data_IF_774664407222
#
_entry.id   IF_774664407222
#
_cell.length_a   1.000
_cell.length_b   1.000
_cell.length_c   1.000
_cell.angle_alpha   90.00
_cell.angle_beta   90.00
_cell.angle_gamma   90.00
#
_symmetry.space_group_name_H-M   'P 1'
#
loop_
_entity.id
_entity.type
_entity.pdbx_description
1 polymer ?
#
# COMPACT_ATOMS: atom_id res chain seq x y z
N UNK A 1 -37.88 -4.51 -11.13
CA UNK A 1 -37.44 -4.89 -9.83
C UNK A 1 -36.00 -5.65 -10.22
N UNK A 2 -35.13 -4.79 -10.34
CA UNK A 2 -33.61 -5.10 -10.94
C UNK A 2 -33.08 -5.73 -9.34
N UNK A 3 -32.90 -6.97 -9.38
CA UNK A 3 -32.21 -7.65 -8.71
C UNK A 3 -31.16 -6.79 -8.00
N UNK A 4 -31.02 -7.02 -6.33
CA UNK A 4 -29.89 -6.13 -5.97
C UNK A 4 -28.45 -6.20 -6.50
N UNK A 5 -27.64 -5.39 -6.93
CA UNK A 5 -26.38 -5.65 -7.70
C UNK A 5 -25.22 -6.42 -7.35
N UNK A 6 -25.25 -8.18 -7.59
CA UNK A 6 -24.69 -8.95 -6.51
C UNK A 6 -22.81 -8.96 -6.83
N UNK A 7 -22.30 -8.29 -5.56
CA UNK A 7 -21.02 -8.07 -5.97
C UNK A 7 -20.14 -9.36 -6.35
N UNK A 8 -21.03 -10.80 -6.21
CA UNK A 8 -20.36 -11.77 -6.22
C UNK A 8 -20.78 -12.03 -8.16
N UNK A 9 -21.90 -11.83 -8.46
CA UNK A 9 -21.76 -12.04 -9.94
C UNK A 9 -20.98 -10.48 -10.72
N UNK A 10 -20.92 -9.49 -9.85
CA UNK A 10 -19.27 -8.55 -10.24
C UNK A 10 -18.45 -8.95 -10.52
N UNK A 11 -17.76 -9.45 -8.79
CA UNK A 11 -16.22 -10.01 -9.00
C UNK A 11 -16.25 -11.59 -10.00
N UNK A 12 -17.21 -12.25 -10.26
CA UNK A 12 -16.82 -13.24 -11.71
C UNK A 12 -17.16 -12.43 -12.85
N UNK A 13 -17.69 -11.20 -13.27
CA UNK A 13 -17.64 -10.50 -14.62
C UNK A 13 -16.46 -9.84 -14.52
N UNK A 14 -15.82 -9.16 -13.63
CA UNK A 14 -14.51 -8.56 -13.37
C UNK A 14 -13.08 -9.69 -13.59
N UNK A 15 -13.37 -11.28 -12.82
CA UNK A 15 -12.44 -12.18 -12.94
C UNK A 15 -12.30 -12.83 -14.75
N UNK A 16 -13.65 -12.97 -15.53
CA UNK A 16 -13.67 -13.11 -16.41
C UNK A 16 -13.31 -12.22 -17.87
N UNK A 17 -13.27 -11.17 -17.31
CA UNK A 17 -12.85 -9.85 -18.28
C UNK A 17 -11.76 -9.58 -18.04
N UNK A 18 -10.70 -9.36 -17.04
CA UNK A 18 -9.70 -9.01 -16.33
C UNK A 18 -8.28 -9.72 -16.81
N UNK A 19 -9.11 -11.37 -16.54
CA UNK A 19 -8.28 -12.50 -16.50
C UNK A 19 -8.29 -13.30 -17.93
N UNK A 20 -9.30 -13.06 -18.48
CA UNK A 20 -10.30 -13.40 -20.02
C UNK A 20 -10.23 -15.13 -20.04
N UNK A 21 -10.35 -15.38 -18.38
CA UNK A 21 -10.69 -16.71 -17.60
C UNK A 21 -12.39 -17.20 -18.55
N UNK A 22 -12.60 -18.65 -18.47
CA UNK A 22 -14.06 -18.93 -18.89
C UNK A 22 -14.93 -18.45 -17.55
N UNK A 23 -16.12 -18.65 -18.15
CA UNK A 23 -17.01 -18.34 -17.16
C UNK A 23 -17.54 -19.48 -16.07
N UNK A 24 -16.74 -20.71 -16.22
CA UNK A 24 -16.65 -21.80 -15.39
C UNK A 24 -15.25 -21.86 -14.26
N UNK A 25 -14.34 -21.20 -14.47
CA UNK A 25 -13.17 -21.54 -14.39
C UNK A 25 -13.20 -19.95 -13.17
N UNK A 26 -13.91 -19.08 -13.74
CA UNK A 26 -13.37 -17.46 -12.88
C UNK A 26 -15.07 -17.85 -11.82
N UNK A 27 -16.03 -18.25 -11.65
CA UNK A 27 -17.09 -18.48 -10.85
C UNK A 27 -16.14 -19.66 -10.31
N UNK A 28 -15.34 -20.71 -10.03
CA UNK A 28 -14.77 -21.27 -9.33
C UNK A 28 -13.93 -20.53 -8.33
N UNK A 29 -12.99 -19.74 -9.20
CA UNK A 29 -11.85 -18.60 -8.39
C UNK A 29 -12.81 -17.95 -7.47
N UNK A 30 -13.80 -17.19 -7.90
CA UNK A 30 -14.70 -16.80 -6.84
C UNK A 30 -15.24 -17.22 -6.07
N UNK A 31 -15.66 -18.62 -5.74
CA UNK A 31 -16.32 -19.19 -4.70
C UNK A 31 -15.11 -19.64 -4.17
N UNK A 32 -13.69 -19.74 -4.31
CA UNK A 32 -12.57 -20.19 -3.45
C UNK A 32 -11.80 -18.77 -2.48
N UNK A 33 -12.05 -17.47 -3.55
CA UNK A 33 -11.60 -16.23 -3.01
C UNK A 33 -12.95 -15.77 -1.74
N UNK A 34 -14.17 -16.20 -2.57
CA UNK A 34 -15.36 -15.79 -1.31
C UNK A 34 -14.82 -16.63 -0.05
N UNK A 35 -14.65 -18.25 0.13
CA UNK A 35 -14.62 -19.11 1.05
C UNK A 35 -13.34 -18.66 2.36
N UNK A 36 -12.55 -18.08 1.63
CA UNK A 36 -11.09 -18.00 2.17
C UNK A 36 -11.70 -16.07 3.17
N UNK A 37 -12.15 -15.55 2.54
CA UNK A 37 -12.89 -13.85 2.80
C UNK A 37 -14.10 -14.10 4.43
N UNK A 38 -14.65 -15.00 3.82
CA UNK A 38 -15.40 -15.20 4.98
C UNK A 38 -15.50 -15.37 6.44
N UNK A 39 -14.29 -16.18 6.66
CA UNK A 39 -13.76 -16.26 8.19
C UNK A 39 -13.44 -14.53 8.37
N UNK A 40 -12.81 -13.63 7.88
CA UNK A 40 -11.89 -12.97 8.61
C UNK A 40 -13.22 -11.52 9.15
N UNK A 41 -14.65 -11.66 8.75
CA UNK A 41 -15.47 -10.42 9.53
C UNK A 41 -16.10 -10.70 10.13
N UNK A 42 -16.23 -10.70 11.74
CA UNK A 42 -16.74 -11.04 12.31
C UNK A 42 -18.20 -10.51 13.15
N UNK A 43 -18.54 -9.63 11.62
CA UNK A 43 -19.80 -9.37 11.78
C UNK A 43 -20.51 -9.29 10.23
N UNK A 44 -20.80 -10.24 10.02
CA UNK A 44 -21.87 -9.93 8.84
C UNK A 44 -22.05 -10.16 7.77
N UNK A 45 -20.90 -9.36 7.13
CA UNK A 45 -20.96 -9.11 5.36
C UNK A 45 -19.69 -10.07 4.67
N UNK A 46 -20.25 -11.21 4.56
CA UNK A 46 -18.84 -12.24 3.74
C UNK A 46 -19.01 -11.63 2.44
N UNK A 47 -19.56 -10.65 1.99
CA UNK A 47 -19.14 -9.64 0.64
C UNK A 47 -18.15 -8.29 0.95
N UNK A 48 -17.86 -8.28 1.97
CA UNK A 48 -16.86 -7.01 2.67
C UNK A 48 -15.69 -6.71 1.85
N UNK A 49 -15.29 -5.46 2.45
CA UNK A 49 -13.81 -5.32 2.12
C UNK A 49 -12.76 -6.08 1.79
N UNK A 50 -12.95 -7.15 2.74
CA UNK A 50 -11.99 -8.04 2.71
C UNK A 50 -11.63 -8.51 1.13
N UNK A 51 -13.20 -9.24 1.04
CA UNK A 51 -13.21 -10.21 -0.55
C UNK A 51 -13.16 -9.40 -1.33
N UNK A 52 -13.64 -8.13 -1.47
CA UNK A 52 -12.99 -7.16 -2.54
C UNK A 52 -11.93 -6.72 -3.24
N UNK A 53 -11.08 -6.72 -1.87
CA UNK A 53 -9.75 -6.63 -1.79
C UNK A 53 -8.88 -7.96 -2.09
N UNK A 54 -9.03 -9.24 -1.80
CA UNK A 54 -8.75 -10.18 -2.21
C UNK A 54 -8.79 -10.73 -3.67
N UNK A 55 -10.25 -10.26 -4.25
CA UNK A 55 -10.56 -10.34 -5.23
C UNK A 55 -9.46 -10.01 -6.16
N UNK A 56 -9.45 -8.36 -6.14
CA UNK A 56 -8.34 -7.23 -7.13
C UNK A 56 -7.01 -7.74 -7.01
N UNK A 57 -6.53 -8.07 -5.89
CA UNK A 57 -5.18 -8.82 -5.48
C UNK A 57 -4.87 -9.72 -6.20
N UNK A 58 -5.42 -11.02 -5.78
CA UNK A 58 -5.23 -12.16 -6.80
C UNK A 58 -5.36 -11.82 -8.34
N UNK A 59 -6.36 -11.08 -8.49
CA UNK A 59 -6.47 -10.44 -10.41
C UNK A 59 -5.70 -9.84 -10.90
N UNK A 60 -4.67 -8.84 -9.86
CA UNK A 60 -3.98 -8.10 -9.98
C UNK A 60 -2.59 -9.18 -10.51
N UNK A 61 -2.45 -9.70 -9.22
CA UNK A 61 -0.96 -11.05 -9.37
C UNK A 61 -0.87 -11.68 -10.63
N UNK A 62 -2.16 -12.34 -11.11
CA UNK A 62 -2.07 -13.47 -12.14
C UNK A 62 -2.35 -12.27 -13.11
N UNK A 63 -2.54 -11.38 -13.72
CA UNK A 63 -2.57 -10.41 -14.84
C UNK A 63 -0.84 -10.26 -14.87
N UNK A 64 -0.17 -9.78 -14.03
CA UNK A 64 1.25 -9.88 -13.99
C UNK A 64 2.19 -10.95 -14.06
N UNK A 65 1.70 -11.84 -13.70
CA UNK A 65 2.31 -13.36 -13.88
C UNK A 65 1.34 -14.42 -14.75
N UNK A 66 1.87 -14.07 -15.86
CA UNK A 66 0.70 -14.67 -17.06
C UNK A 66 1.56 -16.42 -17.68
N UNK A 67 2.67 -16.55 -16.43
CA UNK A 67 3.06 -17.91 -16.66
C UNK A 67 2.28 -18.80 -15.90
N UNK A 68 2.11 -18.34 -14.39
CA UNK A 68 0.85 -18.74 -12.96
C UNK A 68 -0.62 -18.82 -13.94
N UNK A 69 -1.32 -17.48 -14.97
CA UNK A 69 -2.49 -17.33 -15.25
C UNK A 69 -2.81 -18.74 -16.27
N UNK A 70 -1.60 -18.92 -17.05
CA UNK A 70 -1.70 -19.81 -18.06
C UNK A 70 -1.67 -21.56 -17.60
N UNK A 71 -0.75 -21.53 -16.28
CA UNK A 71 -0.82 -23.19 -15.59
C UNK A 71 -2.49 -22.76 -15.17
N UNK A 72 -3.04 -22.03 -14.47
CA UNK A 72 -4.26 -22.08 -13.65
C UNK A 72 -5.25 -22.40 -15.18
N UNK A 73 -5.00 -22.12 -16.38
CA UNK A 73 -6.08 -22.11 -17.65
C UNK A 73 -5.63 -23.56 -17.71
N UNK A 74 -4.05 -23.95 -17.80
CA UNK A 74 -4.44 -25.21 -18.60
C UNK A 74 -4.70 -26.42 -17.30
N UNK A 75 -4.95 -26.27 -15.86
CA UNK A 75 -5.67 -27.43 -15.15
C UNK A 75 -4.32 -27.51 -14.20
N UNK A 76 -2.92 -27.12 -14.78
CA UNK A 76 -1.74 -27.53 -14.07
C UNK A 76 -1.54 -27.24 -12.42
N UNK A 77 -2.12 -25.87 -11.72
CA UNK A 77 -2.51 -25.43 -10.49
C UNK A 77 -3.72 -25.15 -10.46
N UNK A 78 -4.17 -25.40 -9.67
CA UNK A 78 -5.55 -25.55 -9.16
C UNK A 78 -6.24 -24.16 -8.72
N UNK A 79 -7.34 -23.79 -8.62
CA UNK A 79 -8.10 -22.36 -8.42
C UNK A 79 -7.88 -22.62 -6.95
N UNK A 80 -8.09 -23.61 -5.88
CA UNK A 80 -7.48 -23.23 -4.46
C UNK A 80 -6.13 -22.95 -4.41
N UNK A 81 -5.47 -23.67 -4.77
CA UNK A 81 -3.44 -23.51 -4.49
C UNK A 81 -3.52 -21.97 -5.30
N UNK A 82 -4.14 -21.42 -6.34
CA UNK A 82 -4.24 -19.77 -6.45
C UNK A 82 -5.06 -18.93 -5.69
N UNK A 83 -5.92 -19.75 -5.32
CA UNK A 83 -6.55 -18.29 -3.93
C UNK A 83 -6.37 -18.27 -2.71
N UNK A 84 -5.57 -19.41 -2.23
CA UNK A 84 -4.47 -19.80 -1.25
C UNK A 84 -3.25 -18.87 -0.99
N UNK A 85 -2.60 -18.77 -2.36
CA UNK A 85 -1.36 -18.18 -2.26
C UNK A 85 -1.14 -16.66 -2.01
N UNK A 86 0.07 -16.57 -1.45
CA UNK A 86 -0.12 -15.35 -1.08
C UNK A 86 0.96 -15.03 -2.08
N UNK A 87 0.67 -13.07 -1.75
CA UNK A 87 1.33 -12.16 -3.52
C UNK A 87 2.82 -12.42 -3.29
N UNK A 88 3.21 -12.82 -2.51
CA UNK A 88 4.92 -12.99 -2.40
C UNK A 88 5.33 -13.96 -3.50
N UNK A 89 3.95 -15.46 -3.61
CA UNK A 89 4.14 -16.70 -3.98
C UNK A 89 3.46 -16.53 -5.68
N UNK A 90 2.85 -15.71 -5.69
CA UNK A 90 2.58 -15.22 -6.96
C UNK A 90 3.19 -14.53 -7.72
N UNK A 91 4.37 -13.62 -7.58
CA UNK A 91 5.44 -13.19 -8.09
C UNK A 91 6.12 -14.03 -9.36
N UNK A 92 6.33 -12.97 -10.29
CA UNK A 92 7.40 -13.72 -11.13
C UNK A 92 8.52 -14.02 -10.41
N UNK A 93 9.58 -14.77 -11.14
CA UNK A 93 11.34 -14.97 -10.68
C UNK A 93 12.16 -13.73 -10.84
N UNK A 94 11.56 -12.78 -11.54
CA UNK A 94 12.38 -11.77 -11.73
C UNK A 94 12.10 -10.96 -10.82
N UNK A 95 10.40 -10.91 -10.78
CA UNK A 95 10.30 -9.72 -9.77
C UNK A 95 10.45 -9.91 -8.54
N UNK A 96 10.33 -11.21 -7.44
CA UNK A 96 11.05 -12.04 -6.54
C UNK A 96 12.70 -11.58 -6.31
N UNK A 97 13.46 -11.89 -7.50
CA UNK A 97 14.75 -11.06 -7.54
C UNK A 97 15.34 -9.98 -7.26
N UNK A 98 14.32 -8.72 -8.17
CA UNK A 98 14.19 -7.75 -7.98
C UNK A 98 14.27 -7.02 -6.21
N UNK A 99 13.13 -7.72 -5.88
CA UNK A 99 12.33 -7.37 -4.26
C UNK A 99 13.88 -7.59 -3.58
N UNK A 100 14.03 -9.05 -4.09
CA UNK A 100 15.71 -9.42 -2.87
C UNK A 100 16.46 -8.94 -2.91
N UNK A 101 16.83 -7.98 -3.96
CA UNK A 101 17.83 -6.93 -4.17
C UNK A 101 17.87 -5.74 -3.67
N UNK A 102 16.51 -5.21 -4.36
CA UNK A 102 16.10 -3.60 -3.03
C UNK A 102 16.09 -3.77 -1.59
N UNK A 103 15.58 -5.09 -1.02
CA UNK A 103 15.74 -5.34 0.28
C UNK A 103 17.15 -5.53 0.63
N UNK A 104 18.61 -6.33 0.18
CA UNK A 104 19.89 -6.57 0.53
C UNK A 104 20.03 -4.71 0.61
N UNK A 105 20.05 -3.86 -0.90
CA UNK A 105 20.46 -2.46 -0.70
C UNK A 105 20.29 -1.47 0.64
N UNK A 106 18.93 -2.10 0.55
CA UNK A 106 18.21 -1.33 1.90
C UNK A 106 19.33 -1.79 3.21
N UNK A 107 19.16 -3.11 3.41
CA UNK A 107 19.97 -3.42 4.42
C UNK A 107 21.50 -3.00 4.20
N UNK A 108 22.06 -3.02 3.27
CA UNK A 108 23.43 -2.26 2.75
C UNK A 108 23.43 -0.88 3.29
N UNK A 109 22.53 0.17 3.08
CA UNK A 109 22.36 1.52 3.08
C UNK A 109 21.96 1.83 4.68
N UNK A 110 20.86 1.23 5.89
CA UNK A 110 20.78 1.08 6.87
C UNK A 110 21.90 0.55 7.81
N UNK A 111 22.94 -0.18 7.25
CA UNK A 111 24.18 -0.03 8.03
C UNK A 111 25.34 1.04 7.97
N UNK A 112 24.98 2.06 9.22
CA UNK A 112 25.13 3.31 9.32
C UNK A 112 26.79 3.13 8.46
N UNK A 113 27.01 4.18 7.92
CA UNK A 113 28.76 4.58 8.06
C UNK A 113 29.30 4.87 8.78
N UNK A 114 29.86 4.02 9.47
CA UNK A 114 30.87 3.97 10.23
C UNK A 114 31.60 5.32 10.09
N UNK A 115 31.40 6.86 9.89
CA UNK A 115 32.45 7.88 9.88
C UNK A 115 33.20 7.49 10.97
N UNK A 116 34.58 7.00 11.16
CA UNK A 116 35.38 7.08 12.30
C UNK A 116 35.85 8.82 11.88
N UNK A 117 35.46 9.87 12.81
CA UNK A 117 35.94 10.61 13.03
C UNK A 117 37.24 10.64 13.49
N UNK A 118 38.05 11.20 12.75
CA UNK A 118 39.80 10.73 13.50
C UNK A 118 39.64 11.43 14.86
N UNK A 119 39.52 10.94 16.17
CA UNK A 119 40.20 12.03 16.73
C UNK A 119 41.12 12.25 17.29
N UNK A 120 41.49 13.70 16.49
CA UNK A 120 42.76 14.59 16.92
C UNK A 120 42.35 15.66 17.80
N UNK A 121 43.52 14.90 18.76
CA UNK A 121 43.26 15.80 20.23
C UNK A 121 42.57 17.11 20.57
N UNK A 122 42.06 17.13 21.27
CA UNK A 122 41.05 17.99 21.94
C UNK A 122 41.76 17.65 23.72
N UNK A 123 42.87 18.24 23.76
CA UNK A 123 43.60 19.48 24.63
C UNK A 123 42.79 21.07 24.84
N UNK A 124 42.33 20.97 26.24
CA UNK A 124 41.70 21.33 27.09
C UNK A 124 41.89 23.33 26.97
N UNK A 125 40.79 24.02 28.09
CA UNK A 125 41.14 25.10 28.17
C UNK A 125 39.69 25.89 27.35
N UNK A 126 38.49 26.35 28.08
CA UNK A 126 37.87 26.89 28.62
C UNK A 126 37.97 28.36 28.32
N UNK A 127 36.49 29.06 28.15
CA UNK A 127 35.47 30.08 28.82
C UNK A 127 35.63 31.40 27.76
N UNK A 128 34.00 31.66 27.63
CA UNK A 128 33.28 32.68 27.32
C UNK A 128 33.74 33.83 27.11
N UNK A 129 32.92 35.09 26.82
CA UNK A 129 31.35 34.81 25.81
C UNK A 129 31.15 36.28 25.16
N UNK A 130 30.04 35.95 24.20
CA UNK A 130 29.28 37.09 23.17
C UNK A 130 29.79 38.45 22.88
N UNK A 131 30.59 38.70 21.88
CA UNK A 131 30.51 39.78 21.29
C UNK A 131 30.11 39.85 19.51
N UNK A 132 28.54 40.37 19.29
CA UNK A 132 27.91 40.44 17.75
C UNK A 132 28.50 41.25 17.40
N UNK A 133 27.72 40.86 15.76
CA UNK A 133 27.74 41.67 14.64
C UNK A 133 29.18 41.22 13.63
N UNK A 134 28.35 41.14 12.09
CA UNK A 134 27.26 41.33 11.83
C UNK A 134 27.40 40.06 10.28
N UNK A 135 25.84 40.17 10.19
CA UNK A 135 24.83 39.50 8.50
C UNK A 135 25.90 39.12 7.57
N UNK A 136 26.15 38.10 6.95
CA UNK A 136 24.89 38.12 5.85
C UNK A 136 24.76 36.01 5.64
N UNK A 137 23.52 35.92 5.65
CA UNK A 137 22.89 35.20 4.47
C UNK A 137 23.20 33.54 5.26
N UNK A 138 21.95 33.07 5.95
CA UNK A 138 20.67 32.08 5.25
C UNK A 138 20.73 30.97 4.71
N UNK A 139 20.17 29.52 5.39
CA UNK A 139 19.75 30.09 6.35
C UNK A 139 20.32 27.61 6.72
N UNK A 140 21.09 27.70 7.62
CA UNK A 140 20.31 26.99 9.30
C UNK A 140 19.01 27.10 9.23
N UNK A 141 18.05 26.32 9.77
CA UNK A 141 18.73 25.44 11.23
C UNK A 141 17.12 24.19 11.10
N UNK A 142 17.84 22.60 11.44
CA UNK A 142 18.24 22.32 12.96
C UNK A 142 16.76 21.86 13.11
N UNK A 143 16.47 20.24 13.04
CA UNK A 143 17.13 19.63 14.52
C UNK A 143 17.02 19.79 15.74
N UNK A 144 15.92 19.45 16.44
CA UNK A 144 15.98 19.41 17.99
C UNK A 144 14.12 19.61 17.98
N UNK A 145 12.88 18.42 18.25
CA UNK A 145 13.34 17.72 19.85
C UNK A 145 13.36 16.18 19.80
N UNK A 146 13.52 15.28 20.22
CA UNK A 146 12.72 14.04 21.02
C UNK A 146 12.08 14.55 22.64
N UNK A 147 10.65 14.85 22.22
CA UNK A 147 9.82 15.16 23.20
C UNK A 147 8.66 14.14 23.60
N UNK A 148 8.85 13.51 24.79
CA UNK A 148 8.11 11.96 25.47
C UNK A 148 6.71 12.91 25.96
N UNK A 149 6.11 12.31 25.62
CA UNK A 149 5.08 12.71 26.42
C UNK A 149 3.84 13.62 26.33
N UNK A 150 2.95 13.88 25.57
CA UNK A 150 1.69 14.37 26.38
C UNK A 150 0.20 14.14 25.44
N UNK A 151 -0.61 14.00 25.84
CA UNK A 151 -2.01 13.71 25.35
C UNK A 151 -2.73 15.27 24.85
N UNK A 152 -2.93 14.81 23.31
CA UNK A 152 -3.91 15.71 22.62
C UNK A 152 -3.90 16.98 22.35
N UNK A 153 -3.94 16.76 21.02
CA UNK A 153 -4.45 18.29 20.06
C UNK A 153 -5.39 17.57 18.71
N UNK A 154 -5.90 17.62 18.34
CA UNK A 154 -6.07 17.39 16.69
C UNK A 154 -6.47 18.24 15.86
N UNK A 155 -5.14 18.63 15.67
CA UNK A 155 -4.98 19.95 14.95
C UNK A 155 -5.72 19.80 13.45
N UNK A 156 -7.50 19.54 13.20
CA UNK A 156 -7.79 19.67 12.20
C UNK A 156 -7.12 20.48 10.89
N UNK A 157 -6.58 19.35 10.07
CA UNK A 157 -5.62 19.81 8.70
C UNK A 157 -7.02 20.85 8.20
N UNK A 158 -6.87 21.91 8.23
CA UNK A 158 -7.76 22.78 7.30
C UNK A 158 -7.37 22.81 5.99
N UNK A 159 -8.71 21.99 5.47
CA UNK A 159 -8.74 21.86 3.51
C UNK A 159 -8.67 22.93 2.66
N UNK A 160 -8.03 23.43 1.87
CA UNK A 160 -7.87 23.96 1.21
C UNK A 160 -9.37 24.42 0.31
N UNK A 161 -10.05 25.55 0.63
CA UNK A 161 -11.54 25.81 0.18
C UNK A 161 -11.32 26.05 -1.09
N UNK A 162 -11.42 25.16 -2.38
CA UNK A 162 -11.33 25.58 -3.94
C UNK A 162 -12.15 26.70 -4.12
N UNK A 163 -11.63 28.48 -3.93
CA UNK A 163 -11.85 29.28 -4.30
C UNK A 163 -11.98 28.99 -5.94
N UNK A 164 -13.99 29.25 -6.28
CA UNK A 164 -13.69 29.62 -7.97
C UNK A 164 -15.00 28.88 -8.45
N UNK A 165 -16.31 28.54 -7.42
CA UNK A 165 -17.50 27.39 -8.39
C UNK A 165 -18.44 28.78 -7.75
N UNK A 166 -18.82 30.40 -8.15
CA UNK A 166 -19.55 30.81 -8.25
C UNK A 166 -20.70 30.59 -9.31
N UNK A 167 -21.42 29.97 -9.36
CA UNK A 167 -22.40 29.64 -10.68
C UNK A 167 -23.04 28.40 -10.96
N UNK A 168 -22.98 27.22 -9.86
CA UNK A 168 -23.86 26.13 -9.91
C UNK A 168 -25.33 26.36 -9.31
N UNK A 169 -26.45 27.39 -9.77
CA UNK A 169 -27.88 27.59 -8.87
C UNK A 169 -28.03 25.79 -8.94
N UNK A 170 -28.09 25.01 -7.64
CA UNK A 170 -29.07 23.85 -7.78
C UNK A 170 -30.47 24.65 -7.04
N UNK A 171 -31.54 24.77 -7.98
CA UNK A 171 -32.79 24.31 -8.42
C UNK A 171 -33.25 24.11 -7.33
N UNK A 172 -33.92 24.12 -6.23
CA UNK A 172 -34.37 23.06 -4.90
C UNK A 172 -35.70 23.77 -5.12
N UNK A 173 -35.94 22.09 -5.59
CA UNK A 173 -37.35 21.56 -5.86
C UNK A 173 -37.86 21.09 -4.18
N UNK A 174 -38.99 22.16 -4.04
CA UNK A 174 -39.98 21.78 -2.68
C UNK A 174 -41.55 20.60 -3.63
#
# INVERSE_FOLDING_TARGET
MEAPDDIRTRSQSYLTSSLELPPSLATSLEAALFSLAAPEEPQGDPTGNAYRQRVRQVALNLQQNQELLGQLRSGKVSVDEVAQMDPEEMKTVERAGEDKALKQEALEGSRGQNFLVPVGATGGQQAAPAASEELSQEGEVGAQEASLGEEGDQRVRAQPKIAGLEGIEFESGL
#
